data_IF_580650268654
#
_entry.id   IF_580650268654
#
_cell.length_a   1.000
_cell.length_b   1.000
_cell.length_c   1.000
_cell.angle_alpha   90.00
_cell.angle_beta   90.00
_cell.angle_gamma   90.00
#
_symmetry.space_group_name_H-M   'P 1'
#
loop_
_entity.id
_entity.type
_entity.pdbx_description
1 polymer ?
#
# COMPACT_ATOMS: atom_id res chain seq x y z
N UNK A 1 -24.55 38.43 -7.75
CA UNK A 1 -23.21 38.42 -6.45
C UNK A 1 -24.37 37.62 -5.24
N UNK A 2 -24.69 36.45 -5.57
CA UNK A 2 -25.33 36.01 -4.28
C UNK A 2 -24.24 35.96 -2.91
N UNK A 3 -24.31 36.92 -1.90
CA UNK A 3 -23.61 36.99 -0.44
C UNK A 3 -23.46 35.44 0.30
N UNK A 4 -22.72 34.98 0.23
CA UNK A 4 -22.37 33.47 0.63
C UNK A 4 -22.26 33.37 2.22
N UNK A 5 -22.31 34.30 2.94
CA UNK A 5 -22.17 34.50 4.60
C UNK A 5 -23.83 34.28 5.20
N UNK A 6 -24.89 34.35 4.78
CA UNK A 6 -26.28 34.25 5.07
C UNK A 6 -26.25 32.32 6.00
N UNK A 7 -25.31 32.01 6.52
CA UNK A 7 -25.55 30.49 6.36
C UNK A 7 -25.59 30.86 8.35
N UNK A 8 -27.21 31.03 8.66
CA UNK A 8 -27.66 30.66 9.46
C UNK A 8 -27.14 29.48 10.30
N UNK A 9 -26.73 29.51 11.69
CA UNK A 9 -26.48 28.07 12.36
C UNK A 9 -27.92 26.87 12.56
N UNK A 10 -28.49 27.91 12.40
CA UNK A 10 -30.32 26.97 12.88
C UNK A 10 -30.48 26.05 11.71
N UNK A 11 -30.17 26.59 10.34
CA UNK A 11 -30.49 25.89 8.89
C UNK A 11 -29.38 24.52 9.18
N UNK A 12 -28.10 24.73 9.70
CA UNK A 12 -27.11 23.91 9.65
C UNK A 12 -27.36 22.54 10.50
N UNK A 13 -27.85 23.28 11.76
CA UNK A 13 -28.43 21.99 12.67
C UNK A 13 -30.28 21.41 12.48
N UNK A 14 -30.78 22.20 11.66
CA UNK A 14 -32.07 21.79 11.09
C UNK A 14 -31.77 20.92 9.81
N UNK A 15 -30.38 20.89 9.24
CA UNK A 15 -30.44 20.20 8.26
C UNK A 15 -29.96 18.68 8.53
N UNK A 16 -28.87 19.29 10.30
CA UNK A 16 -28.34 17.76 10.80
C UNK A 16 -29.34 16.87 11.02
N UNK A 17 -30.47 17.41 12.08
CA UNK A 17 -31.23 16.88 12.59
C UNK A 17 -32.10 15.72 11.66
N UNK A 18 -32.43 16.70 10.48
CA UNK A 18 -33.37 16.12 9.53
C UNK A 18 -32.58 15.17 9.14
N UNK A 19 -31.41 15.21 8.67
CA UNK A 19 -30.26 13.99 8.17
C UNK A 19 -30.80 12.92 8.61
N UNK A 20 -29.93 13.18 10.08
CA UNK A 20 -30.02 12.03 10.93
C UNK A 20 -31.03 11.56 11.94
N UNK A 21 -31.96 11.98 12.23
CA UNK A 21 -32.86 11.53 12.68
C UNK A 21 -34.09 11.45 12.51
N UNK A 22 -34.43 12.20 11.23
CA UNK A 22 -35.81 12.08 10.43
C UNK A 22 -35.57 11.39 9.77
N UNK A 23 -34.61 11.43 8.17
CA UNK A 23 -34.59 11.04 7.19
C UNK A 23 -34.55 9.13 7.80
N UNK A 24 -33.86 8.52 9.09
CA UNK A 24 -33.72 6.94 9.03
C UNK A 24 -35.09 6.51 9.86
N UNK A 25 -35.52 7.49 10.36
CA UNK A 25 -37.02 7.08 10.72
C UNK A 25 -38.28 7.09 10.04
N UNK A 26 -38.36 7.67 8.85
CA UNK A 26 -39.04 7.62 8.15
C UNK A 26 -38.30 6.67 6.85
N UNK A 27 -37.57 6.48 6.55
CA UNK A 27 -37.02 5.61 6.18
C UNK A 27 -37.02 3.74 6.63
N UNK A 28 -36.92 3.82 7.60
CA UNK A 28 -37.48 2.28 9.01
C UNK A 28 -39.01 2.27 8.44
N UNK A 29 -39.72 3.18 8.79
CA UNK A 29 -41.20 3.08 8.51
C UNK A 29 -41.57 2.93 7.12
N UNK A 30 -40.87 3.51 6.11
CA UNK A 30 -41.12 3.00 4.87
C UNK A 30 -40.99 1.73 4.09
N UNK A 31 -39.22 0.89 4.73
CA UNK A 31 -39.10 -0.38 5.15
C UNK A 31 -39.81 -1.33 5.39
N UNK A 32 -40.76 -1.20 6.16
CA UNK A 32 -41.70 -2.50 7.13
C UNK A 32 -42.37 -2.56 6.30
N UNK A 33 -43.21 -1.12 5.28
CA UNK A 33 -44.20 -1.67 3.98
C UNK A 33 -43.80 -2.18 3.06
N UNK A 34 -43.05 -1.95 2.28
CA UNK A 34 -42.22 -2.82 1.35
C UNK A 34 -41.48 -3.73 1.16
N UNK A 35 -41.48 -4.98 2.15
CA UNK A 35 -41.25 -6.39 2.34
C UNK A 35 -40.36 -7.13 1.60
N UNK A 36 -39.11 -7.18 1.99
CA UNK A 36 -37.70 -7.73 1.50
C UNK A 36 -36.10 -6.77 1.83
N UNK A 37 -36.52 -5.76 2.19
CA UNK A 37 -35.77 -5.40 2.90
C UNK A 37 -35.92 -5.05 3.84
N UNK A 38 -36.61 -5.92 4.52
CA UNK A 38 -36.94 -5.96 6.24
C UNK A 38 -36.13 -5.83 7.34
N UNK A 39 -34.63 -5.59 7.31
CA UNK A 39 -33.71 -5.49 7.85
C UNK A 39 -33.82 -4.06 7.94
N UNK A 40 -33.48 -3.32 9.39
CA UNK A 40 -33.20 -1.80 9.07
C UNK A 40 -31.85 -1.45 8.38
N UNK A 41 -31.53 -0.92 7.38
CA UNK A 41 -30.58 -0.93 6.85
C UNK A 41 -29.63 0.89 7.30
N UNK A 42 -30.94 1.03 8.37
CA UNK A 42 -30.29 2.27 8.84
C UNK A 42 -30.55 2.13 10.06
N UNK A 43 -31.04 1.12 10.81
CA UNK A 43 -30.87 1.13 12.01
C UNK A 43 -29.14 0.85 12.98
N UNK A 44 -29.32 1.07 14.09
CA UNK A 44 -27.60 0.86 14.58
C UNK A 44 -27.50 -0.77 15.12
N UNK A 45 -27.49 -1.81 14.25
CA UNK A 45 -27.67 -3.16 14.11
C UNK A 45 -26.22 -3.39 14.23
N UNK A 46 -25.79 -4.58 14.90
CA UNK A 46 -24.37 -5.40 14.92
C UNK A 46 -24.28 -6.07 13.72
N UNK A 47 -25.50 -6.65 13.18
CA UNK A 47 -25.79 -7.55 12.79
C UNK A 47 -24.92 -7.74 11.11
N UNK A 48 -24.88 -6.53 10.73
CA UNK A 48 -23.93 -6.99 9.50
C UNK A 48 -22.77 -6.83 9.66
N UNK A 49 -22.11 -6.39 10.88
CA UNK A 49 -20.67 -6.08 10.72
C UNK A 49 -20.75 -8.06 11.30
N UNK A 50 -21.26 -8.55 12.48
CA UNK A 50 -21.03 -9.72 12.71
C UNK A 50 -20.63 -10.93 11.04
N UNK A 51 -21.90 -10.55 10.05
CA UNK A 51 -22.31 -11.14 8.91
C UNK A 51 -21.09 -11.18 7.76
N UNK A 52 -20.38 -9.92 8.13
CA UNK A 52 -19.28 -9.75 7.24
C UNK A 52 -18.11 -10.06 7.75
N UNK A 53 -17.61 -9.96 9.14
CA UNK A 53 -16.53 -9.84 10.18
C UNK A 53 -16.19 -11.52 10.02
N UNK A 54 -17.20 -12.20 10.37
CA UNK A 54 -17.39 -13.81 10.74
C UNK A 54 -17.70 -14.45 9.56
N UNK A 55 -19.16 -14.27 9.13
CA UNK A 55 -20.01 -15.25 8.27
C UNK A 55 -18.84 -15.59 7.10
N UNK A 56 -18.46 -14.48 6.63
CA UNK A 56 -17.42 -14.44 5.44
C UNK A 56 -16.15 -14.21 5.62
N UNK A 57 -15.44 -14.84 6.71
CA UNK A 57 -14.30 -15.06 7.13
C UNK A 57 -13.50 -13.98 6.58
N UNK A 58 -14.35 -13.03 6.51
CA UNK A 58 -13.17 -10.97 6.34
C UNK A 58 -11.91 -11.07 7.04
N UNK A 59 -12.44 -11.10 8.34
CA UNK A 59 -11.07 -10.94 9.15
C UNK A 59 -9.44 -11.77 8.55
N UNK A 60 -9.72 -13.06 7.82
CA UNK A 60 -8.91 -14.00 7.72
C UNK A 60 -8.02 -13.24 6.42
N UNK A 61 -8.73 -12.57 5.53
CA UNK A 61 -8.45 -11.74 4.23
C UNK A 61 -8.20 -10.32 4.75
N UNK A 62 -8.41 -9.84 5.60
CA UNK A 62 -7.70 -8.60 6.89
C UNK A 62 -5.95 -8.86 7.23
N UNK A 63 -6.11 -9.96 7.64
CA UNK A 63 -5.07 -10.48 8.11
C UNK A 63 -3.96 -10.60 6.81
N UNK A 64 -4.24 -11.33 6.07
CA UNK A 64 -3.32 -11.56 4.81
C UNK A 64 -2.73 -10.30 3.86
N UNK A 65 -3.80 -9.67 4.04
CA UNK A 65 -3.71 -8.45 2.96
C UNK A 65 -2.56 -7.41 3.90
N UNK A 66 -2.82 -7.34 5.79
CA UNK A 66 -2.12 -6.53 6.62
C UNK A 66 -0.62 -6.74 6.32
N UNK A 67 -0.28 -8.28 6.75
CA UNK A 67 1.00 -9.26 6.62
C UNK A 67 1.26 -9.02 5.25
N UNK A 68 0.92 -8.70 4.29
CA UNK A 68 1.52 -8.44 2.80
C UNK A 68 2.03 -7.15 2.70
N UNK A 69 0.99 -6.05 3.49
CA UNK A 69 1.50 -4.38 3.10
C UNK A 69 2.52 -4.15 4.36
N UNK A 70 2.34 -4.86 5.26
CA UNK A 70 3.64 -4.75 6.22
C UNK A 70 4.92 -4.74 5.71
N UNK A 71 4.67 -6.24 4.92
CA UNK A 71 5.91 -7.20 4.56
C UNK A 71 6.94 -5.92 3.24
N UNK A 72 6.00 -5.50 2.83
CA UNK A 72 6.36 -4.54 1.60
C UNK A 72 6.85 -3.29 1.89
N UNK A 73 6.18 -2.35 3.00
CA UNK A 73 6.63 -1.47 3.78
C UNK A 73 7.88 -1.48 4.27
N UNK A 74 8.14 -2.49 5.05
CA UNK A 74 9.55 -3.15 5.68
C UNK A 74 10.56 -3.40 4.53
N UNK A 75 10.52 -4.29 3.89
CA UNK A 75 11.34 -4.33 2.92
C UNK A 75 11.54 -2.94 2.09
N UNK A 76 10.58 -2.21 1.42
CA UNK A 76 10.55 -1.22 0.95
C UNK A 76 11.73 0.04 1.54
N UNK A 77 11.25 0.61 2.55
CA UNK A 77 11.98 1.08 3.91
C UNK A 77 13.42 0.63 3.74
N UNK A 78 13.78 -0.36 4.43
CA UNK A 78 14.83 -0.92 4.24
C UNK A 78 15.84 -1.25 3.46
N UNK A 79 15.64 -1.21 1.92
CA UNK A 79 15.99 -0.66 0.36
C UNK A 79 16.02 0.97 0.31
N UNK A 80 15.12 1.19 0.08
CA UNK A 80 15.31 3.03 0.42
C UNK A 80 15.59 3.67 1.09
N UNK A 81 16.07 3.64 2.12
CA UNK A 81 17.02 4.23 3.26
C UNK A 81 17.77 3.76 2.66
N UNK A 82 18.37 2.88 2.22
CA UNK A 82 19.74 2.76 1.81
C UNK A 82 20.53 2.93 0.83
N UNK A 83 19.62 3.23 -0.36
CA UNK A 83 19.05 3.62 -1.45
C UNK A 83 19.29 5.33 -1.78
N UNK A 84 18.52 5.75 -0.85
CA UNK A 84 17.91 7.12 -1.06
C UNK A 84 19.36 7.59 -0.03
N UNK A 85 19.76 7.12 0.77
CA UNK A 85 20.97 8.14 1.60
C UNK A 85 22.35 8.06 -0.05
N UNK A 86 22.67 6.80 -0.12
CA UNK A 86 23.62 6.65 -1.42
C UNK A 86 23.27 7.67 -2.42
N UNK A 87 22.43 7.63 -3.00
CA UNK A 87 21.46 8.64 -3.84
C UNK A 87 21.71 10.45 -3.48
N UNK A 88 21.54 10.51 -2.04
CA UNK A 88 21.79 11.85 -1.79
C UNK A 88 23.21 12.21 -1.78
N UNK A 89 23.76 11.59 -1.23
CA UNK A 89 25.30 11.65 -0.90
C UNK A 89 26.21 11.23 -2.31
N UNK A 90 25.86 10.78 -3.15
CA UNK A 90 26.28 10.62 -4.91
C UNK A 90 26.34 11.78 -5.43
N UNK A 91 27.61 12.14 -5.98
CA UNK A 91 27.85 13.64 -7.16
C UNK A 91 27.18 12.88 -8.58
N UNK A 92 27.12 11.62 -8.83
CA UNK A 92 26.77 11.24 -10.39
C UNK A 92 25.45 11.64 -10.54
N UNK A 93 25.17 12.29 -11.81
CA UNK A 93 24.02 13.11 -12.08
C UNK A 93 23.10 11.31 -12.48
N UNK A 94 23.76 10.36 -13.18
CA UNK A 94 23.51 8.82 -13.59
C UNK A 94 22.22 8.67 -13.25
N UNK A 95 22.80 8.31 -11.71
CA UNK A 95 22.37 7.64 -10.08
C UNK A 95 20.60 8.49 -10.14
N UNK A 96 21.19 9.39 -10.04
CA UNK A 96 19.66 10.76 -10.17
C UNK A 96 18.88 10.08 -11.14
N UNK A 97 19.36 10.01 -12.62
CA UNK A 97 18.62 9.99 -14.13
C UNK A 97 17.74 8.76 -14.06
N UNK A 98 19.00 8.05 -14.03
CA UNK A 98 17.58 6.57 -13.53
C UNK A 98 16.75 6.67 -12.13
N UNK A 99 16.61 6.87 -11.31
CA UNK A 99 15.18 7.47 -10.48
C UNK A 99 14.42 8.09 -11.23
N UNK A 100 14.85 9.07 -11.82
CA UNK A 100 13.73 9.84 -12.65
C UNK A 100 13.05 9.25 -13.61
N UNK A 101 13.55 8.03 -14.52
CA UNK A 101 13.35 6.98 -15.36
C UNK A 101 12.47 6.09 -14.75
N UNK A 102 12.93 5.89 -13.51
CA UNK A 102 12.06 5.08 -12.98
C UNK A 102 10.71 5.32 -12.41
N UNK A 103 10.90 6.82 -11.65
CA UNK A 103 9.67 7.51 -11.64
C UNK A 103 8.45 8.00 -12.73
N UNK A 104 9.13 7.78 -13.98
CA UNK A 104 8.40 7.85 -15.01
C UNK A 104 7.67 6.91 -15.28
N UNK A 105 8.55 5.52 -15.40
CA UNK A 105 7.60 4.06 -15.38
C UNK A 105 6.29 3.83 -14.50
N UNK A 106 6.70 4.56 -13.72
CA UNK A 106 5.74 4.67 -12.25
C UNK A 106 4.31 5.48 -12.58
N UNK A 107 4.91 6.24 -13.59
CA UNK A 107 3.12 7.17 -14.09
C UNK A 107 2.28 6.25 -14.59
N UNK A 108 2.95 4.78 -15.16
CA UNK A 108 1.94 4.17 -16.07
C UNK A 108 1.05 3.39 -14.95
N UNK A 109 0.11 2.87 -15.80
CA UNK A 109 -1.48 2.27 -15.04
C UNK A 109 -0.47 1.23 -13.80
N UNK A 110 -1.28 0.58 -12.97
CA UNK A 110 -0.74 -0.12 -12.01
C UNK A 110 -0.89 -1.91 -12.84
N UNK A 111 -2.11 -1.80 -13.44
CA UNK A 111 -2.40 -2.90 -14.00
C UNK A 111 -1.83 -3.40 -15.16
N UNK A 112 -0.72 -2.18 -16.05
CA UNK A 112 -0.39 -2.69 -16.89
C UNK A 112 1.44 -3.34 -16.17
N UNK A 113 1.74 -2.61 -15.40
CA UNK A 113 2.79 -3.01 -14.42
C UNK A 113 2.74 -4.33 -13.97
N UNK A 114 1.90 -4.68 -13.25
CA UNK A 114 1.49 -6.08 -12.44
C UNK A 114 1.63 -7.01 -13.74
N UNK A 115 0.45 -6.85 -14.88
CA UNK A 115 0.54 -7.53 -15.99
C UNK A 115 1.79 -7.69 -16.61
N UNK A 116 2.77 -7.21 -16.84
CA UNK A 116 4.38 -7.10 -17.46
C UNK A 116 5.03 -7.43 -16.44
N UNK A 117 4.79 -8.02 -15.09
CA UNK A 117 5.26 -8.99 -14.23
C UNK A 117 4.79 -10.39 -14.54
N UNK A 118 3.56 -10.23 -14.61
CA UNK A 118 2.85 -11.72 -14.80
C UNK A 118 4.17 -12.96 -15.36
N UNK A 119 4.61 -12.25 -16.55
CA UNK A 119 5.07 -13.77 -17.05
C UNK A 119 6.51 -14.09 -16.20
N UNK A 120 6.85 -13.26 -15.72
CA UNK A 120 8.37 -13.43 -14.72
C UNK A 120 8.01 -14.82 -13.77
N UNK A 121 6.37 -14.53 -12.97
CA UNK A 121 6.11 -14.91 -12.07
C UNK A 121 5.74 -16.92 -12.64
N UNK A 122 5.13 -16.62 -13.97
CA UNK A 122 4.93 -17.65 -14.53
C UNK A 122 5.93 -19.35 -15.05
N UNK A 123 7.13 -18.20 -15.15
CA UNK A 123 8.26 -18.82 -15.61
C UNK A 123 9.12 -18.78 -14.30
N UNK A 124 8.73 -18.50 -13.21
CA UNK A 124 9.83 -18.26 -11.67
C UNK A 124 10.53 -19.62 -11.63
N UNK A 125 9.87 -20.78 -11.79
CA UNK A 125 10.79 -21.77 -11.61
C UNK A 125 12.12 -22.04 -12.62
N UNK A 126 11.30 -21.60 -14.16
CA UNK A 126 13.09 -21.64 -14.78
C UNK A 126 14.02 -20.72 -14.66
N UNK A 127 13.70 -19.81 -13.69
CA UNK A 127 14.60 -18.48 -13.53
C UNK A 127 14.95 -19.07 -12.23
N UNK A 128 14.54 -19.69 -11.01
CA UNK A 128 14.79 -20.33 -9.92
C UNK A 128 15.73 -21.24 -10.10
N UNK A 129 15.31 -21.70 -10.87
CA UNK A 129 16.41 -23.19 -11.09
C UNK A 129 17.66 -23.40 -11.22
N UNK A 130 18.40 -22.72 -11.73
CA UNK A 130 20.00 -22.34 -11.61
C UNK A 130 20.48 -21.93 -10.07
N UNK A 131 19.58 -21.36 -9.21
CA UNK A 131 20.12 -20.90 -7.38
C UNK A 131 19.41 -21.56 -6.99
N UNK A 132 18.60 -22.54 -7.10
CA UNK A 132 17.41 -23.46 -6.40
C UNK A 132 17.63 -25.07 -6.24
N UNK A 133 18.24 -25.19 -7.94
CA UNK A 133 18.13 -26.65 -8.45
C UNK A 133 16.05 -26.94 -8.43
N UNK A 134 16.31 -28.91 -8.30
CA UNK A 134 15.32 -28.98 -8.84
C UNK A 134 14.06 -28.89 -8.03
N UNK A 135 14.07 -28.48 -6.67
CA UNK A 135 13.42 -27.86 -5.85
C UNK A 135 13.04 -26.28 -5.99
N UNK A 136 13.26 -25.60 -6.89
CA UNK A 136 12.90 -24.79 -7.35
C UNK A 136 10.88 -24.06 -7.15
N UNK A 137 10.54 -23.62 -6.23
CA UNK A 137 8.94 -23.02 -5.71
C UNK A 137 8.40 -22.15 -6.86
N UNK A 138 7.35 -22.94 -7.17
CA UNK A 138 6.75 -21.96 -8.10
C UNK A 138 6.26 -20.64 -7.53
N UNK A 139 6.50 -19.79 -7.34
CA UNK A 139 6.18 -18.08 -6.70
C UNK A 139 4.90 -17.29 -7.34
N UNK A 140 3.99 -18.63 -8.14
CA UNK A 140 3.02 -18.53 -8.85
C UNK A 140 2.11 -18.44 -7.84
N UNK A 141 1.22 -17.89 -7.29
CA UNK A 141 -0.07 -17.93 -6.47
C UNK A 141 0.74 -17.54 -5.06
N UNK A 142 1.67 -17.21 -4.85
CA UNK A 142 2.77 -17.04 -3.52
C UNK A 142 2.55 -15.49 -3.37
N UNK A 143 1.88 -15.59 -1.50
CA UNK A 143 2.11 -13.97 -1.23
C UNK A 143 3.65 -12.93 -1.29
N UNK A 144 4.51 -14.36 -1.14
CA UNK A 144 5.91 -13.76 -1.86
C UNK A 144 6.21 -13.01 -3.19
N UNK A 145 5.70 -13.66 -3.86
CA UNK A 145 5.01 -12.99 -5.49
C UNK A 145 4.93 -11.48 -5.37
N UNK A 146 3.37 -11.45 -5.19
CA UNK A 146 3.16 -10.28 -4.65
C UNK A 146 3.79 -9.28 -3.90
N UNK A 147 4.31 -9.62 -2.46
CA UNK A 147 5.65 -8.93 -2.18
C UNK A 147 6.31 -8.01 -3.09
N UNK A 148 7.15 -9.06 -3.67
CA UNK A 148 7.88 -8.43 -4.28
C UNK A 148 7.65 -7.60 -5.64
N UNK A 149 6.41 -7.95 -5.83
CA UNK A 149 6.08 -7.19 -7.25
C UNK A 149 5.90 -5.61 -6.50
N UNK A 150 4.71 -5.60 -5.95
CA UNK A 150 4.08 -4.30 -5.01
C UNK A 150 5.74 -3.40 -4.16
N UNK A 151 6.60 -4.50 -3.92
CA UNK A 151 7.94 -3.90 -3.42
C UNK A 151 8.47 -2.71 -5.22
N UNK A 152 8.95 -3.71 -5.69
CA UNK A 152 9.41 -2.90 -6.90
C UNK A 152 8.88 -1.85 -7.81
N UNK A 153 7.46 -1.90 -7.87
CA UNK A 153 6.56 -0.60 -8.27
C UNK A 153 6.80 0.63 -7.70
N UNK A 154 7.14 0.22 -5.84
CA UNK A 154 6.83 1.12 -5.25
C UNK A 154 8.30 1.46 -4.39
N UNK A 155 9.48 0.60 -5.27
CA UNK A 155 11.07 1.47 -5.23
C UNK A 155 11.14 2.76 -5.38
N UNK A 156 10.60 2.94 -6.74
CA UNK A 156 11.15 4.18 -7.22
C UNK A 156 10.89 5.68 -6.10
N UNK A 157 9.59 5.62 -5.87
CA UNK A 157 9.04 6.49 -4.92
C UNK A 157 9.60 6.55 -3.74
N UNK A 158 9.63 5.66 -3.06
CA UNK A 158 9.91 5.64 -1.64
C UNK A 158 11.69 6.04 -1.69
N UNK A 159 12.50 5.67 -2.78
CA UNK A 159 13.99 6.42 -2.55
C UNK A 159 13.86 7.54 -2.93
N UNK A 160 12.97 8.19 -3.99
CA UNK A 160 12.91 9.53 -4.09
C UNK A 160 12.71 10.41 -2.81
N UNK A 161 11.27 9.63 -2.10
CA UNK A 161 11.13 10.83 -0.95
C UNK A 161 12.31 10.33 0.24
N UNK A 162 12.73 9.19 0.34
CA UNK A 162 13.98 8.81 1.22
C UNK A 162 15.18 10.24 1.39
N UNK A 163 15.45 10.30 -0.18
CA UNK A 163 16.56 11.05 -0.93
C UNK A 163 16.13 12.36 -0.33
N UNK A 164 15.06 12.77 -0.82
CA UNK A 164 14.42 14.23 -0.52
C UNK A 164 14.90 14.63 1.05
N UNK A 165 14.69 14.10 1.96
CA UNK A 165 14.92 14.06 3.57
C UNK A 165 16.24 13.94 3.85
N UNK A 166 16.69 12.72 3.48
CA UNK A 166 18.35 12.99 3.17
C UNK A 166 19.29 14.30 2.24
N UNK A 167 18.90 14.65 1.84
CA UNK A 167 19.13 16.14 0.91
C UNK A 167 18.85 17.21 2.18
N UNK A 168 18.25 16.91 2.79
CA UNK A 168 17.73 18.14 4.07
C UNK A 168 19.09 17.76 5.06
N UNK A 169 19.18 16.81 5.35
CA UNK A 169 20.46 16.66 6.32
C UNK A 169 21.86 17.05 5.73
N UNK A 170 22.79 18.36 6.34
CA UNK A 170 23.81 18.67 6.24
C UNK A 170 24.68 17.57 6.13
N UNK A 171 25.86 17.79 5.08
CA UNK A 171 26.88 16.82 4.74
C UNK A 171 28.13 16.98 5.61
N UNK A 172 28.14 17.84 6.54
CA UNK A 172 29.15 18.48 7.60
C UNK A 172 28.86 17.28 8.43
N UNK A 173 27.77 16.51 8.80
CA UNK A 173 27.31 15.59 9.92
C UNK A 173 27.92 14.53 9.50
N UNK A 174 27.92 13.91 8.12
CA UNK A 174 29.15 12.96 7.71
C UNK A 174 30.45 12.95 7.64
N UNK A 175 30.98 14.17 7.68
CA UNK A 175 32.10 14.36 7.94
C UNK A 175 32.86 14.80 9.23
N UNK A 176 31.83 15.29 10.13
CA UNK A 176 32.02 15.26 11.82
C UNK A 176 32.19 13.50 12.06
N UNK A 177 31.51 12.69 11.89
CA UNK A 177 31.43 11.79 12.04
C UNK A 177 32.74 10.54 11.60
N UNK A 178 33.13 11.08 10.53
CA UNK A 178 34.24 10.41 9.91
C UNK A 178 35.58 11.18 10.54
N UNK A 179 35.53 12.39 11.09
CA UNK A 179 36.60 12.89 12.24
C UNK A 179 36.68 12.34 13.72
N UNK A 180 35.78 11.60 14.20
CA UNK A 180 35.74 10.97 15.10
C UNK A 180 35.77 9.26 14.83
N UNK A 181 36.31 8.96 13.67
CA UNK A 181 36.68 7.97 13.84
C UNK A 181 36.05 6.77 13.08
N UNK A 182 34.49 7.23 12.84
CA UNK A 182 33.11 6.59 12.80
C UNK A 182 33.80 6.01 10.76
N UNK A 183 33.01 4.47 10.19
CA UNK A 183 33.31 4.36 8.92
C UNK A 183 32.28 4.52 8.31
N UNK A 184 32.39 4.31 6.40
CA UNK A 184 30.84 5.25 6.41
C UNK A 184 29.43 4.74 6.85
N UNK A 185 29.58 3.10 6.80
CA UNK A 185 28.66 2.75 7.60
C UNK A 185 27.91 3.19 8.83
N UNK A 186 29.27 3.06 9.74
CA UNK A 186 28.47 3.28 11.17
C UNK A 186 28.42 4.68 11.22
N UNK A 187 28.91 6.06 10.72
CA UNK A 187 27.90 6.97 10.53
C UNK A 187 26.89 7.08 9.77
N UNK A 188 26.56 6.35 9.27
CA UNK A 188 25.45 6.65 8.50
C UNK A 188 24.39 5.44 9.66
N UNK A 189 24.67 4.23 10.28
CA UNK A 189 24.03 3.80 11.35
C UNK A 189 23.90 4.35 12.71
N UNK A 190 24.75 5.13 12.60
CA UNK A 190 24.93 5.49 14.62
C UNK A 190 24.47 7.33 14.24
N UNK A 191 24.77 8.07 13.29
CA UNK A 191 24.47 9.39 13.40
C UNK A 191 22.77 9.85 12.20
N UNK A 192 23.31 9.41 11.03
CA UNK A 192 22.28 9.81 10.00
C UNK A 192 21.26 9.49 10.67
N UNK A 193 20.66 8.39 10.75
CA UNK A 193 19.47 7.21 11.02
C UNK A 193 18.77 7.58 11.92
N UNK A 194 19.12 8.35 13.03
CA UNK A 194 18.28 8.80 14.05
C UNK A 194 17.69 9.94 13.89
N UNK A 195 18.80 10.97 13.12
CA UNK A 195 18.09 12.35 12.58
C UNK A 195 17.14 11.76 11.54
N UNK A 196 17.39 11.32 10.98
CA UNK A 196 16.21 10.44 9.60
C UNK A 196 14.94 9.84 10.04
N UNK A 197 14.87 9.55 11.43
CA UNK A 197 13.73 8.32 12.06
C UNK A 197 12.36 9.07 11.78
N UNK A 198 12.15 10.36 11.59
CA UNK A 198 11.07 11.16 11.15
C UNK A 198 10.67 11.10 10.08
N UNK A 199 11.41 11.24 9.05
CA UNK A 199 11.61 10.98 7.71
C UNK A 199 10.93 9.47 7.03
N UNK A 200 11.73 8.49 7.57
CA UNK A 200 11.41 7.20 7.75
C UNK A 200 10.04 6.83 8.51
N UNK A 201 9.72 7.40 9.38
CA UNK A 201 8.12 7.28 9.49
C UNK A 201 7.49 8.05 8.93
N UNK A 202 7.84 8.95 8.18
CA UNK A 202 6.69 9.63 7.34
C UNK A 202 6.46 8.84 6.07
N UNK A 203 7.06 8.26 5.90
CA UNK A 203 7.80 7.53 4.08
C UNK A 203 7.38 6.20 4.26
N UNK A 204 7.13 5.35 5.21
CA UNK A 204 6.30 4.50 6.24
C UNK A 204 5.00 4.59 5.72
N UNK A 205 4.70 6.00 6.46
CA UNK A 205 2.97 6.09 6.60
C UNK A 205 2.26 6.18 5.41
N UNK A 206 3.11 7.27 4.38
CA UNK A 206 2.76 7.22 3.12
C UNK A 206 2.63 5.81 2.38
N UNK A 207 3.73 5.19 2.14
CA UNK A 207 3.53 3.87 1.55
C UNK A 207 2.51 3.16 1.82
N UNK A 208 2.70 2.67 2.96
CA UNK A 208 1.23 1.96 3.87
C UNK A 208 0.20 2.41 3.09
N UNK A 209 -0.52 3.90 3.35
CA UNK A 209 -1.39 4.42 2.98
C UNK A 209 -2.25 4.44 1.81
N UNK A 210 -0.93 4.19 0.66
CA UNK A 210 -0.84 4.15 -0.65
C UNK A 210 -1.49 2.52 -1.00
N UNK A 211 -0.80 1.61 -0.33
CA UNK A 211 -0.94 0.62 -0.72
C UNK A 211 -2.40 0.02 -0.34
N UNK A 212 -2.86 0.28 0.33
CA UNK A 212 -4.23 0.49 1.00
C UNK A 212 -5.52 1.00 0.03
N UNK A 213 -4.94 1.47 -0.99
CA UNK A 213 -6.12 2.51 -1.88
C UNK A 213 -5.82 1.56 -3.14
N UNK A 214 -5.25 0.45 -3.67
CA UNK A 214 -4.78 -0.47 -4.67
C UNK A 214 -6.47 -1.18 -4.51
N UNK A 215 -7.51 -0.85 -5.79
CA UNK A 215 -8.34 -2.04 -5.49
C UNK A 215 -7.95 -3.39 -6.47
N UNK A 216 -8.10 -4.60 -5.29
CA UNK A 216 -7.75 -5.63 -6.00
C UNK A 216 -6.26 -6.17 -5.59
N UNK A 217 -6.48 -6.63 -4.48
CA UNK A 217 -5.53 -7.83 -3.50
C UNK A 217 -5.88 -8.89 -2.87
N UNK A 218 -7.35 -9.37 -2.86
CA UNK A 218 -8.50 -10.25 -2.02
C UNK A 218 -7.14 -11.62 -2.64
N UNK A 219 -6.71 -12.27 -2.19
CA UNK A 219 -6.55 -13.48 -2.75
C UNK A 219 -7.28 -14.48 -1.59
N UNK A 220 -8.26 -14.39 -2.32
CA UNK A 220 -9.50 -15.50 -1.97
C UNK A 220 -10.32 -15.89 -2.80
N UNK A 221 -9.39 -16.82 -3.85
CA UNK A 221 -10.02 -17.92 -4.18
C UNK A 221 -9.17 -18.95 -4.57
N UNK A 222 -9.65 -19.73 -2.96
CA UNK A 222 -8.89 -21.22 -3.23
C UNK A 222 -9.83 -21.53 -4.01
N UNK A 223 -9.02 -21.96 -5.22
CA UNK A 223 -9.71 -22.51 -6.52
C UNK A 223 -10.04 -24.08 -5.72
N UNK A 224 -11.30 -24.29 -5.80
CA UNK A 224 -11.86 -25.91 -5.98
C UNK A 224 -10.87 -26.29 -6.65
N UNK A 225 -10.62 -27.23 -6.85
CA UNK A 225 -9.91 -28.41 -7.23
C UNK A 225 -9.17 -28.20 -8.59
N UNK A 226 -8.11 -28.46 -8.95
CA UNK A 226 -6.85 -28.22 -9.59
C UNK A 226 -6.87 -28.55 -11.43
N UNK A 227 -8.32 -28.91 -11.39
CA UNK A 227 -8.81 -29.28 -13.26
C UNK A 227 -9.67 -28.07 -13.82
N UNK A 228 -10.33 -27.10 -13.09
CA UNK A 228 -10.83 -26.12 -13.91
C UNK A 228 -9.82 -25.14 -14.36
N UNK A 229 -10.00 -24.88 -15.76
CA UNK A 229 -8.94 -23.70 -16.59
C UNK A 229 -9.84 -22.40 -16.46
N UNK A 230 -10.61 -22.18 -15.81
CA UNK A 230 -11.25 -21.02 -15.46
C UNK A 230 -10.70 -20.02 -14.76
N UNK A 231 -10.14 -20.75 -13.46
CA UNK A 231 -9.19 -19.91 -12.22
C UNK A 231 -8.61 -18.71 -12.70
N UNK A 232 -8.03 -18.92 -14.16
CA UNK A 232 -6.88 -17.92 -14.20
C UNK A 232 -7.06 -16.35 -15.08
N UNK A 233 -8.72 -16.60 -15.11
CA UNK A 233 -9.42 -15.27 -15.66
C UNK A 233 -9.79 -14.10 -14.39
N UNK A 234 -10.24 -14.74 -13.08
CA UNK A 234 -10.63 -14.14 -12.27
C UNK A 234 -9.43 -13.38 -10.92
N UNK A 235 -8.30 -13.13 -10.81
CA UNK A 235 -7.96 -12.73 -10.46
C UNK A 235 -7.58 -11.09 -10.76
N UNK A 236 -7.78 -10.80 -12.21
CA UNK A 236 -7.62 -9.40 -13.03
C UNK A 236 -8.67 -8.65 -13.66
N UNK A 237 -9.38 -8.98 -13.49
CA UNK A 237 -10.91 -8.11 -13.91
C UNK A 237 -11.51 -7.74 -12.82
N UNK A 238 -11.85 -5.96 -13.16
CA UNK A 238 -11.78 -4.83 -12.24
C UNK A 238 -13.25 -5.10 -11.46
#
# INVERSE_FOLDING_TARGET
MVRLDDWDPLFGIAAFFLFFFILPNLMVSLNLWIGTLGKPLLGLTMEHYHAVWVENEFYRNFINSLIVTAGVVAISLSIGTLAGYGLARSRTNLAFGILIVALIFRALPHSVLVAGYLPVFMHSREILEPIFGSSAPTLYGQPWAVIAVLVSINQPFTIWMLRSFFQNIPSELDEAARVDGCNHFQAFRMVIMPVMWPGVITTGLFSFARLQRLPGYLPSARCPEPNDGSCNQRIFQP
#
